data_IF_489657461786
#
_entry.id   IF_489657461786
#
_cell.length_a   1.000
_cell.length_b   1.000
_cell.length_c   1.000
_cell.angle_alpha   90.00
_cell.angle_beta   90.00
_cell.angle_gamma   90.00
#
_symmetry.space_group_name_H-M   'P 1'
#
loop_
_entity.id
_entity.type
_entity.pdbx_description
1 polymer ?
#
# COMPACT_ATOMS: atom_id res chain seq x y z
N UNK A 1 5.62 -7.02 12.62
CA UNK A 1 4.12 -7.26 12.23
C UNK A 1 2.91 -6.93 13.02
N UNK A 2 2.02 -6.52 13.31
CA UNK A 2 1.15 -6.27 15.05
C UNK A 2 -0.56 -6.50 13.93
N UNK A 3 -1.06 -7.51 14.78
CA UNK A 3 -2.44 -7.33 14.96
C UNK A 3 -3.12 -6.75 16.05
N UNK A 4 -4.06 -6.07 16.03
CA UNK A 4 -4.75 -5.88 16.86
C UNK A 4 -6.67 -6.52 16.64
N UNK A 5 -7.10 -7.34 17.60
CA UNK A 5 -8.07 -7.66 17.46
C UNK A 5 -9.39 -7.13 18.45
N UNK A 6 -10.55 -7.22 18.55
CA UNK A 6 -11.80 -7.18 19.09
C UNK A 6 -11.31 -8.02 20.32
N UNK A 7 -11.49 -7.95 21.81
CA UNK A 7 -11.72 -8.35 22.86
C UNK A 7 -12.16 -9.63 23.20
N UNK A 8 -13.30 -9.93 22.19
CA UNK A 8 -13.86 -11.24 21.83
C UNK A 8 -12.88 -12.86 21.62
N UNK A 9 -13.39 -13.74 22.01
CA UNK A 9 -12.64 -15.38 22.27
C UNK A 9 -13.55 -15.86 20.78
N UNK A 10 -14.55 -15.15 19.75
CA UNK A 10 -15.20 -15.38 19.29
C UNK A 10 -14.15 -15.76 18.14
N UNK A 11 -14.59 -16.94 16.85
CA UNK A 11 -13.68 -16.94 15.72
C UNK A 11 -15.00 -16.26 14.86
N UNK A 12 -13.90 -16.27 13.46
CA UNK A 12 -14.80 -15.84 12.23
C UNK A 12 -14.92 -14.12 11.79
N UNK A 13 -14.23 -13.65 12.44
CA UNK A 13 -13.78 -11.98 12.18
C UNK A 13 -13.48 -11.37 11.21
N UNK A 14 -13.94 -10.41 10.36
CA UNK A 14 -13.84 -10.03 9.05
C UNK A 14 -12.30 -9.59 9.42
N UNK A 15 -11.58 -9.44 7.91
CA UNK A 15 -9.79 -9.04 8.47
C UNK A 15 -9.49 -7.61 7.84
N UNK A 16 -8.75 -6.48 7.97
CA UNK A 16 -8.19 -5.73 7.53
C UNK A 16 -7.27 -5.48 7.88
N UNK A 17 -6.90 -5.77 5.94
CA UNK A 17 -4.94 -5.14 6.66
C UNK A 17 -4.93 -3.55 5.81
N UNK A 18 -4.48 -3.42 7.08
CA UNK A 18 -4.01 -1.97 7.12
C UNK A 18 -2.15 -1.31 6.49
N UNK A 19 -2.47 -0.26 5.10
CA UNK A 19 -0.94 -0.24 4.15
C UNK A 19 -1.19 0.65 4.54
N UNK A 20 0.11 1.28 5.20
CA UNK A 20 0.64 2.80 5.43
C UNK A 20 0.58 3.47 4.43
N UNK A 21 0.91 4.51 4.16
CA UNK A 21 1.70 5.27 2.95
C UNK A 21 3.09 5.66 3.78
N UNK A 22 3.86 6.15 2.60
CA UNK A 22 5.47 6.23 2.81
C UNK A 22 6.45 6.68 4.40
N UNK A 23 6.89 6.53 5.06
CA UNK A 23 7.55 6.82 6.10
C UNK A 23 8.94 6.37 5.33
N UNK A 24 10.07 7.56 5.46
CA UNK A 24 11.56 6.80 5.82
C UNK A 24 11.51 5.75 6.50
N UNK A 25 12.58 4.48 6.11
CA UNK A 25 12.05 3.25 6.77
C UNK A 25 12.79 3.62 8.11
N UNK A 26 14.30 4.32 8.50
CA UNK A 26 14.85 4.64 9.59
C UNK A 26 13.88 5.22 10.83
N UNK A 27 13.07 6.16 10.14
CA UNK A 27 12.07 6.82 11.21
C UNK A 27 10.48 5.75 11.49
N UNK A 28 10.13 4.87 10.73
CA UNK A 28 9.21 3.76 11.28
C UNK A 28 9.41 3.27 12.13
N UNK A 29 8.10 3.05 12.66
CA UNK A 29 8.45 2.29 13.84
C UNK A 29 7.04 1.80 14.09
N UNK A 30 6.23 0.36 14.13
CA UNK A 30 5.11 -0.38 13.97
C UNK A 30 4.57 0.68 15.05
N UNK A 31 3.36 0.97 15.01
CA UNK A 31 1.99 1.30 16.24
C UNK A 31 2.61 3.13 16.29
N UNK A 32 3.80 3.87 15.99
CA UNK A 32 3.94 5.34 16.07
C UNK A 32 2.57 6.19 15.22
N UNK A 33 2.30 5.28 14.01
CA UNK A 33 1.71 6.21 12.89
C UNK A 33 0.11 6.03 12.84
N UNK A 34 -0.83 6.44 12.56
CA UNK A 34 -1.96 5.18 12.18
C UNK A 34 -2.93 4.65 13.56
N UNK A 35 -2.44 5.28 15.00
CA UNK A 35 -3.05 4.02 15.95
C UNK A 35 -4.77 4.62 15.92
N UNK A 36 -4.95 5.85 15.11
CA UNK A 36 -6.59 6.04 16.07
C UNK A 36 -6.64 5.43 14.59
N UNK A 37 -6.42 5.29 13.36
CA UNK A 37 -7.49 4.84 12.60
C UNK A 37 -7.49 3.06 13.08
N UNK A 38 -6.41 2.35 13.41
CA UNK A 38 -6.26 1.33 13.77
C UNK A 38 -7.14 0.63 14.60
N UNK A 39 -7.20 1.51 15.26
CA UNK A 39 -7.86 1.59 17.11
C UNK A 39 -9.56 1.53 16.68
N UNK A 40 -10.10 2.68 15.81
CA UNK A 40 -11.00 2.62 15.33
C UNK A 40 -11.67 1.34 14.81
N UNK A 41 -10.99 1.16 13.46
CA UNK A 41 -11.25 -0.33 12.83
C UNK A 41 -11.74 -1.21 13.91
N UNK A 42 -10.74 -1.78 14.73
CA UNK A 42 -10.71 -2.91 15.67
C UNK A 42 -12.05 -3.01 16.43
N UNK A 43 -12.15 -1.73 17.08
CA UNK A 43 -13.31 -1.38 17.60
C UNK A 43 -14.34 -1.53 17.09
N UNK A 44 -14.40 -1.44 15.31
CA UNK A 44 -15.43 -1.67 14.40
C UNK A 44 -15.66 -2.76 14.40
N UNK A 45 -14.80 -4.31 14.88
CA UNK A 45 -15.13 -5.29 14.96
C UNK A 45 -14.25 -5.72 13.98
N UNK A 46 -13.11 -5.86 13.62
CA UNK A 46 -12.10 -5.97 12.19
C UNK A 46 -10.88 -6.43 13.30
N UNK A 47 -10.62 -7.41 12.95
CA UNK A 47 -9.08 -7.81 13.26
C UNK A 47 -8.12 -6.96 12.35
N UNK A 48 -7.20 -6.27 12.65
CA UNK A 48 -6.71 -5.15 11.33
C UNK A 48 -4.95 -5.79 11.80
N UNK A 49 -4.23 -6.25 10.66
CA UNK A 49 -3.30 -6.58 10.81
C UNK A 49 -3.00 -5.55 9.43
N UNK A 50 -1.34 -5.15 10.60
CA UNK A 50 -0.52 -3.87 9.95
C UNK A 50 0.79 -4.71 9.73
N UNK A 51 1.37 -4.65 8.25
CA UNK A 51 2.12 -5.20 8.23
C UNK A 51 3.58 -4.26 8.24
N UNK A 52 4.51 -4.99 8.23
CA UNK A 52 6.03 -4.19 8.80
C UNK A 52 6.48 -4.09 7.13
N UNK A 53 6.49 -3.28 6.36
CA UNK A 53 6.84 -3.72 4.87
C UNK A 53 8.90 -4.04 5.33
N UNK A 54 9.27 -4.82 4.02
CA UNK A 54 10.40 -5.33 4.38
C UNK A 54 11.27 -4.34 4.71
N UNK A 55 13.05 -3.97 5.34
CA UNK A 55 13.44 -3.16 5.85
C UNK A 55 13.20 -1.90 7.27
N UNK A 56 11.44 -1.98 7.21
CA UNK A 56 11.11 -1.48 8.09
C UNK A 56 11.04 -1.75 9.71
N UNK A 57 11.31 -0.78 10.23
CA UNK A 57 11.64 -1.50 12.20
C UNK A 57 12.20 -2.95 12.29
N UNK A 58 11.41 -3.93 12.82
CA UNK A 58 12.08 -5.26 13.11
C UNK A 58 12.25 -6.08 11.66
N UNK A 59 11.64 -5.70 10.40
CA UNK A 59 11.25 -6.21 9.46
C UNK A 59 12.73 -6.47 8.81
N UNK A 60 13.27 -7.41 8.48
CA UNK A 60 14.19 -7.99 7.84
C UNK A 60 14.03 -7.82 6.41
N UNK A 61 15.37 -7.17 5.82
CA UNK A 61 15.56 -7.18 3.91
C UNK A 61 15.98 -5.79 4.05
N UNK A 62 15.47 -5.23 2.35
CA UNK A 62 15.90 -3.89 2.34
C UNK A 62 14.64 -3.40 1.66
N UNK A 63 14.39 -2.08 2.38
CA UNK A 63 13.23 -1.37 1.56
C UNK A 63 14.19 -0.30 0.26
N UNK A 64 13.65 -0.87 -1.21
CA UNK A 64 14.42 -0.93 -1.58
C UNK A 64 13.21 0.08 -3.15
N UNK A 65 12.43 0.84 -2.22
CA UNK A 65 11.39 1.95 -3.13
C UNK A 65 10.09 1.39 -3.42
N UNK A 66 9.12 2.54 -3.05
CA UNK A 66 8.01 2.21 -3.00
C UNK A 66 7.28 1.65 -3.78
N UNK A 67 7.31 2.14 -5.20
CA UNK A 67 6.37 1.85 -6.56
C UNK A 67 6.97 1.19 -7.81
N UNK A 68 8.52 1.08 -7.77
CA UNK A 68 9.61 0.48 -8.60
C UNK A 68 9.68 -0.55 -8.72
N UNK A 69 9.17 -1.20 -7.33
CA UNK A 69 9.33 -2.95 -7.37
C UNK A 69 8.01 -3.42 -6.91
N UNK A 70 7.74 -4.42 -7.30
CA UNK A 70 6.75 -5.66 -6.58
C UNK A 70 6.91 -5.65 -5.00
N UNK A 71 7.67 -5.16 -4.24
CA UNK A 71 8.60 -6.09 -2.91
C UNK A 71 7.61 -5.97 -2.18
N UNK A 72 7.20 -4.99 -1.79
CA UNK A 72 6.18 -4.83 -0.43
C UNK A 72 4.41 -5.20 -1.15
N UNK A 73 3.92 -4.79 -2.47
CA UNK A 73 2.80 -5.73 -2.60
C UNK A 73 3.20 -7.42 -2.31
N UNK A 74 4.14 -7.93 -2.43
CA UNK A 74 5.11 -9.51 -2.31
C UNK A 74 4.68 -9.44 -0.57
N UNK A 75 5.16 -8.61 0.26
CA UNK A 75 5.08 -8.42 1.59
C UNK A 75 3.87 -8.79 2.17
N UNK A 76 2.92 -7.85 1.51
CA UNK A 76 1.06 -7.69 1.74
C UNK A 76 0.30 -8.94 1.58
N UNK A 77 0.92 -9.39 0.47
CA UNK A 77 0.22 -10.95 -0.01
C UNK A 77 0.32 -11.92 0.68
N UNK A 78 1.95 -12.16 1.33
CA UNK A 78 2.42 -13.18 2.36
C UNK A 78 1.61 -12.46 3.33
N UNK A 79 1.46 -11.26 4.21
CA UNK A 79 0.35 -11.17 5.18
C UNK A 79 -1.09 -11.70 4.60
N UNK A 80 -1.56 -11.43 4.12
CA UNK A 80 -2.74 -12.38 3.27
C UNK A 80 -2.96 -13.52 3.69
N UNK A 81 -1.86 -14.71 3.02
CA UNK A 81 -1.24 -15.47 3.29
C UNK A 81 -1.57 -16.19 4.87
N UNK A 82 -0.31 -14.96 5.61
CA UNK A 82 -0.55 -15.94 7.07
C UNK A 82 -1.62 -15.35 7.46
N UNK A 83 -2.66 -13.81 7.51
CA UNK A 83 -3.73 -13.98 8.32
C UNK A 83 -4.71 -15.06 8.06
N UNK A 84 -5.10 -15.67 7.17
CA UNK A 84 -5.90 -16.70 6.65
C UNK A 84 -5.79 -17.81 7.69
N UNK A 85 -4.64 -17.78 8.45
CA UNK A 85 -4.59 -18.93 9.15
C UNK A 85 -4.44 -18.44 10.59
N UNK A 86 -5.07 -17.44 10.72
CA UNK A 86 -5.27 -16.66 12.06
C UNK A 86 -6.81 -17.71 12.78
N UNK A 87 -6.21 -18.21 13.98
CA UNK A 87 -7.53 -18.83 14.67
C UNK A 87 -8.74 -18.37 14.79
N UNK A 88 -8.52 -16.65 14.66
CA UNK A 88 -10.10 -15.84 15.10
C UNK A 88 -10.30 -15.25 13.21
N UNK A 89 -9.77 -15.25 12.65
CA UNK A 89 -10.09 -14.61 11.49
C UNK A 89 -10.72 -15.66 10.77
N UNK A 90 -11.85 -14.83 10.12
CA UNK A 90 -12.50 -15.24 8.78
C UNK A 90 -12.06 -15.34 7.41
N UNK A 91 -11.27 -16.73 6.83
CA UNK A 91 -9.98 -16.27 5.74
C UNK A 91 -11.21 -15.50 4.39
N UNK A 92 -12.57 -16.08 4.71
CA UNK A 92 -13.19 -15.68 3.31
C UNK A 92 -13.43 -14.18 3.20
N UNK A 93 -13.22 -13.31 4.41
CA UNK A 93 -13.55 -12.05 4.75
C UNK A 93 -12.50 -10.87 4.97
N UNK A 94 -11.53 -11.27 3.76
CA UNK A 94 -10.34 -10.27 4.13
C UNK A 94 -10.51 -8.91 2.87
N UNK A 95 -10.37 -7.61 3.58
CA UNK A 95 -10.35 -6.97 2.98
C UNK A 95 -9.18 -5.58 3.03
N UNK A 96 -8.63 -4.48 2.38
CA UNK A 96 -7.75 -3.60 2.67
C UNK A 96 -8.09 -2.07 2.79
N UNK A 97 -6.95 -1.17 3.59
CA UNK A 97 -7.42 0.19 3.36
C UNK A 97 -6.11 0.56 3.22
N UNK A 98 -5.66 1.21 2.14
CA UNK A 98 -4.51 1.95 2.20
C UNK A 98 -4.81 3.68 2.14
N UNK A 99 -3.45 4.05 2.59
CA UNK A 99 -2.97 5.71 2.06
C UNK A 99 -1.98 5.50 1.48
N UNK A 100 -1.92 6.91 0.80
CA UNK A 100 -0.93 6.87 0.22
C UNK A 100 -0.24 5.92 -0.89
N UNK A 101 1.43 5.79 -0.77
CA UNK A 101 1.52 4.64 -1.39
C UNK A 101 1.04 3.49 -1.09
N UNK A 102 0.62 3.03 0.32
CA UNK A 102 -0.64 2.14 0.71
C UNK A 102 -1.45 1.78 -0.02
N UNK A 103 -2.11 2.90 -1.51
CA UNK A 103 -3.04 3.23 -1.53
C UNK A 103 -2.58 2.46 -3.18
N UNK A 104 -1.69 2.52 -3.61
CA UNK A 104 -1.05 1.72 -4.57
C UNK A 104 -0.85 0.23 -4.11
N UNK A 105 -0.58 -0.07 -2.98
CA UNK A 105 -0.53 -1.29 -3.17
C UNK A 105 -1.30 -2.10 -2.89
N UNK A 106 -2.33 -1.51 -1.93
CA UNK A 106 -3.89 -2.25 -2.01
C UNK A 106 -4.30 -2.67 -3.28
N UNK A 107 -4.26 -1.77 -4.43
CA UNK A 107 -4.59 -1.88 -5.70
C UNK A 107 -3.96 -2.78 -6.30
N UNK A 108 -2.84 -2.95 -6.29
CA UNK A 108 -2.14 -4.00 -6.86
C UNK A 108 -2.51 -5.36 -6.21
N UNK A 109 -2.36 -5.46 -5.05
CA UNK A 109 -3.22 -6.43 -4.19
C UNK A 109 -4.13 -7.33 -4.59
N UNK A 110 -5.54 -6.12 -4.96
CA UNK A 110 -6.50 -6.73 -5.48
C UNK A 110 -6.47 -6.64 -6.95
N UNK A 111 -5.84 -6.38 -7.71
CA UNK A 111 -5.83 -6.90 -8.73
C UNK A 111 -4.92 -8.32 -9.10
N UNK A 112 -4.01 -9.37 -8.25
CA UNK A 112 -3.48 -9.95 -8.18
C UNK A 112 -4.20 -11.29 -7.66
N UNK A 113 -4.84 -10.75 -6.37
CA UNK A 113 -5.30 -11.87 -5.11
C UNK A 113 -6.78 -11.47 -5.18
N UNK A 114 -7.75 -12.80 -5.50
CA UNK A 114 -9.17 -13.05 -4.93
C UNK A 114 -9.36 -13.09 -3.86
N UNK A 115 -8.63 -13.43 -2.70
CA UNK A 115 -8.49 -13.32 -1.56
C UNK A 115 -9.01 -11.96 -0.50
N UNK A 116 -8.68 -10.99 -1.58
CA UNK A 116 -8.80 -9.46 -1.42
C UNK A 116 -10.82 -9.14 -1.56
N UNK A 117 -11.41 -9.13 -0.99
CA UNK A 117 -12.79 -8.83 -0.79
C UNK A 117 -13.44 -8.05 -1.57
N UNK A 118 -12.49 -6.89 -0.52
CA UNK A 118 -12.99 -5.13 -0.77
C UNK A 118 -11.83 -4.17 -0.51
N UNK A 119 -11.48 -2.95 -1.10
CA UNK A 119 -10.74 -2.01 -1.11
C UNK A 119 -10.74 -0.61 -0.41
N UNK A 120 -10.11 0.25 0.39
CA UNK A 120 -10.85 1.32 0.75
C UNK A 120 -9.19 2.35 0.09
N UNK A 121 -9.09 2.99 -0.21
CA UNK A 121 -7.99 4.48 -0.55
C UNK A 121 -8.01 5.34 -0.37
N UNK A 122 -7.43 5.83 0.73
CA UNK A 122 -7.34 7.54 1.23
C UNK A 122 -6.32 8.09 0.34
N UNK A 123 -6.18 9.26 -0.49
CA UNK A 123 -5.43 10.01 -1.13
C UNK A 123 -4.20 9.19 -1.98
N UNK A 124 -4.72 8.17 -2.78
CA UNK A 124 -3.42 6.87 -3.03
C UNK A 124 -3.08 7.46 -3.84
N UNK A 125 -2.13 6.75 -4.42
CA UNK A 125 -1.05 6.87 -5.92
C UNK A 125 -1.74 5.96 -6.50
N UNK A 126 -2.52 6.27 -7.43
CA UNK A 126 -3.12 4.81 -8.54
C UNK A 126 -3.20 5.49 -9.69
N UNK A 127 -2.53 6.68 -9.98
CA UNK A 127 -2.58 7.06 -10.99
C UNK A 127 -1.35 6.34 -12.62
N UNK A 128 -1.15 5.92 -13.81
CA UNK A 128 -0.34 4.78 -14.69
C UNK A 128 0.68 5.51 -14.49
N UNK A 129 1.70 5.39 -14.39
CA UNK A 129 3.64 5.78 -14.61
C UNK A 129 3.76 6.95 -14.86
N UNK A 130 3.45 7.52 -16.64
CA UNK A 130 4.11 8.57 -17.13
C UNK A 130 3.03 9.21 -16.34
N UNK A 131 1.61 9.49 -15.71
CA UNK A 131 1.26 10.43 -15.06
C UNK A 131 1.39 11.08 -13.35
N UNK A 132 2.06 9.45 -12.76
CA UNK A 132 2.75 9.64 -11.62
C UNK A 132 4.42 10.53 -11.67
N UNK A 133 4.93 10.51 -13.03
CA UNK A 133 6.01 11.56 -12.97
C UNK A 133 5.63 12.83 -13.69
N UNK A 134 4.81 12.76 -14.06
CA UNK A 134 4.23 14.10 -14.57
C UNK A 134 3.60 15.08 -14.05
N UNK A 135 2.75 14.58 -13.20
CA UNK A 135 1.40 15.47 -12.20
C UNK A 135 2.21 15.72 -10.72
N UNK A 136 3.36 14.65 -10.45
CA UNK A 136 4.02 14.59 -9.30
C UNK A 136 5.14 15.84 -8.94
N UNK A 137 5.12 16.39 -10.05
CA UNK A 137 6.04 17.84 -9.99
C UNK A 137 5.34 19.19 -10.49
N UNK A 138 4.14 18.80 -9.62
CA UNK A 138 2.74 19.68 -9.91
C UNK A 138 2.22 19.74 -8.48
N UNK A 139 2.59 18.63 -7.82
CA UNK A 139 1.86 18.98 -6.52
C UNK A 139 2.40 20.24 -5.43
N UNK A 140 1.67 21.08 -5.21
CA UNK A 140 1.67 21.95 -4.55
C UNK A 140 2.02 21.22 -2.67
N UNK A 141 3.10 20.73 -2.51
CA UNK A 141 3.80 20.35 -1.23
C UNK A 141 4.28 21.39 -0.94
N UNK A 142 4.28 22.81 -0.01
CA UNK A 142 5.13 23.43 0.31
C UNK A 142 6.56 22.92 1.09
N UNK A 143 7.03 22.98 0.52
CA UNK A 143 8.67 22.07 0.58
C UNK A 143 9.38 23.12 1.67
N UNK A 144 8.84 23.23 3.04
CA UNK A 144 9.16 24.19 3.75
C UNK A 144 10.65 23.78 4.22
N UNK A 145 11.46 22.80 3.99
CA UNK A 145 12.72 22.58 4.78
C UNK A 145 13.37 21.62 3.64
N UNK A 146 13.30 21.53 2.13
CA UNK A 146 14.47 21.47 1.50
C UNK A 146 15.24 19.77 1.12
N UNK A 147 13.87 19.10 1.94
CA UNK A 147 14.26 17.56 1.70
C UNK A 147 13.25 17.12 0.22
N UNK A 148 13.73 16.99 -0.49
CA UNK A 148 13.17 16.12 -1.89
C UNK A 148 11.94 15.49 -1.79
N UNK A 149 11.18 15.11 -2.32
CA UNK A 149 10.16 13.99 -2.20
C UNK A 149 11.24 13.11 -2.77
N UNK A 150 10.77 11.46 -2.37
CA UNK A 150 11.17 10.47 -3.21
C UNK A 150 10.56 10.69 -4.56
N UNK A 151 9.75 11.20 -5.31
CA UNK A 151 9.08 11.53 -6.75
C UNK A 151 10.27 12.64 -7.10
N UNK A 152 11.07 12.79 -6.74
CA UNK A 152 11.97 13.90 -7.08
C UNK A 152 12.46 13.70 -8.35
N UNK A 153 12.87 14.80 -9.17
CA UNK A 153 13.62 14.56 -10.50
C UNK A 153 14.36 13.72 -11.13
N UNK A 154 15.25 13.78 -10.02
CA UNK A 154 16.71 12.46 -9.87
C UNK A 154 16.05 10.86 -9.86
N UNK A 155 15.09 10.86 -9.09
CA UNK A 155 14.23 9.19 -9.27
C UNK A 155 13.95 8.96 -10.35
N UNK A 156 13.23 10.08 -10.89
CA UNK A 156 12.68 10.01 -12.74
C UNK A 156 13.74 9.72 -13.57
N UNK A 157 14.98 10.37 -13.73
CA UNK A 157 16.08 10.45 -14.40
C UNK A 157 16.86 8.86 -14.17
N UNK A 158 16.67 8.28 -12.95
CA UNK A 158 17.32 7.15 -12.46
C UNK A 158 16.71 5.92 -13.16
N UNK A 159 15.64 6.12 -12.78
CA UNK A 159 14.61 5.22 -13.58
C UNK A 159 14.03 4.97 -15.05
N UNK A 160 14.36 5.98 -15.72
CA UNK A 160 14.49 6.39 -17.12
C UNK A 160 15.93 5.45 -17.55
N UNK A 161 17.08 6.19 -16.96
CA UNK A 161 18.26 5.21 -17.08
C UNK A 161 18.06 3.84 -16.88
N UNK A 162 17.77 3.51 -16.43
CA UNK A 162 17.20 1.76 -15.61
C UNK A 162 16.61 1.08 -16.50
N UNK A 163 15.18 1.44 -16.62
CA UNK A 163 14.66 1.12 -17.40
C UNK A 163 13.89 1.55 -18.31
N UNK A 164 14.55 2.07 -19.37
CA UNK A 164 14.14 3.19 -20.57
C UNK A 164 12.67 3.92 -20.31
N UNK A 165 12.38 4.79 -20.91
CA UNK A 165 11.29 5.57 -20.61
C UNK A 165 9.76 4.75 -21.00
N UNK A 166 8.85 5.36 -20.95
CA UNK A 166 7.66 4.66 -21.34
C UNK A 166 7.46 4.65 -22.05
N UNK A 167 8.00 5.29 -23.68
CA UNK A 167 8.00 5.25 -24.84
C UNK A 167 8.48 3.99 -25.44
N UNK A 168 9.89 3.49 -24.26
CA UNK A 168 11.07 2.31 -24.99
C UNK A 168 10.57 1.86 -24.43
N UNK A 169 10.06 1.29 -23.15
CA UNK A 169 9.67 0.06 -22.19
C UNK A 169 8.06 0.21 -21.55
N UNK A 170 7.43 0.42 -22.55
CA UNK A 170 5.98 0.36 -22.09
C UNK A 170 5.43 -0.95 -21.43
N UNK A 171 5.90 -2.00 -21.44
CA UNK A 171 5.60 -2.95 -21.19
C UNK A 171 5.91 -3.15 -19.28
N UNK A 172 7.58 -2.76 -19.24
CA UNK A 172 7.51 -2.16 -17.74
C UNK A 172 6.76 -1.25 -16.98
N UNK A 173 6.40 -0.06 -17.40
CA UNK A 173 5.57 1.05 -17.43
C UNK A 173 4.48 0.31 -16.86
N UNK A 174 3.60 -0.01 -17.28
CA UNK A 174 1.88 -0.66 -17.64
C UNK A 174 2.18 -1.75 -16.46
N UNK A 175 3.54 -2.59 -16.39
CA UNK A 175 3.74 -3.76 -15.14
C UNK A 175 3.69 -3.31 -13.91
N UNK A 176 4.42 -2.01 -13.80
CA UNK A 176 4.18 -1.42 -12.54
C UNK A 176 3.35 -0.28 -11.91
N UNK A 177 2.20 -0.28 -13.32
CA UNK A 177 1.50 0.52 -12.70
C UNK A 177 0.18 0.11 -12.15
N UNK A 178 -0.56 0.42 -10.92
CA UNK A 178 -1.43 -0.26 -9.94
C UNK A 178 -2.85 -0.60 -11.32
N UNK A 179 -3.15 0.88 -11.85
CA UNK A 179 -4.78 0.64 -12.60
C UNK A 179 -4.86 -0.17 -13.85
N UNK A 180 -3.52 -0.69 -14.44
CA UNK A 180 -3.11 -1.41 -15.72
C UNK A 180 -4.25 -2.33 -15.85
N UNK A 181 -4.62 -3.23 -14.64
CA UNK A 181 -5.28 -4.43 -14.88
C UNK A 181 -6.80 -3.89 -13.53
N UNK A 182 -7.00 -2.94 -13.96
CA UNK A 182 -8.69 -3.32 -13.18
C UNK A 182 -9.14 -4.05 -13.93
N UNK A 183 -9.43 -4.52 -14.49
CA UNK A 183 -10.10 -6.02 -15.32
C UNK A 183 -10.15 -7.10 -14.44
N UNK A 184 -8.93 -7.33 -13.49
CA UNK A 184 -8.85 -8.15 -12.62
C UNK A 184 -9.50 -7.62 -11.33
N UNK A 185 -9.62 -6.72 -11.07
CA UNK A 185 -9.99 -6.42 -9.71
C UNK A 185 -11.17 -7.22 -9.10
N UNK A 186 -10.38 -8.11 -7.89
CA UNK A 186 -11.33 -8.61 -7.06
C UNK A 186 -12.38 -8.37 -5.66
N UNK A 187 -12.70 -7.15 -5.87
CA UNK A 187 -13.93 -7.01 -5.63
C UNK A 187 -13.96 -4.87 -5.38
N UNK A 188 -15.20 -4.88 -4.79
CA UNK A 188 -15.32 -3.08 -4.81
C UNK A 188 -14.29 -2.17 -4.44
N UNK A 189 -14.07 -1.20 -4.57
CA UNK A 189 -13.46 -0.33 -4.68
C UNK A 189 -13.90 0.84 -4.00
N UNK A 190 -13.59 1.68 -3.10
CA UNK A 190 -13.76 2.90 -2.25
C UNK A 190 -12.80 4.03 -2.74
N UNK A 191 -12.73 5.00 -3.10
CA UNK A 191 -11.76 5.70 -3.10
C UNK A 191 -11.88 7.14 -2.67
N UNK A 192 -10.99 7.56 -1.60
CA UNK A 192 -11.56 9.10 -1.24
C UNK A 192 -9.89 10.02 -1.29
N UNK A 193 -10.40 11.44 -2.07
CA UNK A 193 -9.59 11.70 -2.33
C UNK A 193 -10.15 13.62 -1.80
N UNK A 194 -8.74 14.20 -1.79
CA UNK A 194 -9.07 16.06 -1.32
C UNK A 194 -9.33 16.45 -3.21
N UNK A 195 -10.70 17.56 -3.21
CA UNK A 195 -9.95 18.61 -3.94
C UNK A 195 -9.91 19.01 -3.76
N UNK A 196 -8.58 19.85 -4.60
CA UNK A 196 -7.45 20.95 -4.78
C UNK A 196 -8.31 21.99 -5.15
#
# INVERSE_FOLDING_TARGET
>A
DLVYAPWFHERGWPVLLFNHGYIPPADYRTTIRYVAYVDRLAQSGYIVFVSDYRGHDQSEGQSLGAYSSPDYVVDVLNAVASIRKFPSADPDRIGMWGHSMGGYITLRSMVISDAIKAGVIWAGVVAPYPDVFERGTTWPTPVATGTLSPFDQGSRAAWIAQFGSPDENPAFWNGISANTYLADLSGPLQLHHGMA
#
